data_IF_255186875085
#
_entry.id   IF_255186875085
#
_cell.length_a   1.000
_cell.length_b   1.000
_cell.length_c   1.000
_cell.angle_alpha   90.00
_cell.angle_beta   90.00
_cell.angle_gamma   90.00
#
_symmetry.space_group_name_H-M   'P 1'
#
loop_
_entity.id
_entity.type
_entity.pdbx_description
1 polymer ?
#
# COMPACT_ATOMS: atom_id res chain seq x y z
N UNK A 1 -12.19 -20.97 11.52
CA UNK A 1 -12.74 -20.53 10.04
C UNK A 1 -12.33 -21.03 8.64
N UNK A 2 -13.08 -21.23 7.25
CA UNK A 2 -12.50 -21.74 6.69
C UNK A 2 -11.50 -20.80 5.79
N UNK A 3 -11.46 -21.16 4.63
CA UNK A 3 -10.07 -20.65 3.70
C UNK A 3 -10.87 -19.31 3.05
N UNK A 4 -11.90 -19.69 2.45
CA UNK A 4 -13.39 -18.92 1.72
C UNK A 4 -13.36 -17.45 2.92
N UNK A 5 -13.51 -18.04 3.85
CA UNK A 5 -13.86 -16.73 5.00
C UNK A 5 -12.67 -15.76 4.92
N UNK A 6 -11.68 -16.46 5.30
CA UNK A 6 -10.66 -16.31 5.76
C UNK A 6 -10.06 -14.65 4.34
N UNK A 7 -10.35 -15.55 3.08
CA UNK A 7 -9.67 -14.53 2.30
C UNK A 7 -10.83 -13.38 2.12
N UNK A 8 -12.02 -13.30 1.75
CA UNK A 8 -12.97 -12.64 2.34
C UNK A 8 -12.75 -11.56 2.96
N UNK A 9 -12.41 -12.19 4.19
CA UNK A 9 -11.89 -10.90 5.42
C UNK A 9 -10.77 -10.25 4.72
N UNK A 10 -10.07 -10.78 4.54
CA UNK A 10 -8.89 -10.20 3.17
C UNK A 10 -9.01 -8.87 2.27
N UNK A 11 -9.99 -9.62 1.78
CA UNK A 11 -10.62 -8.71 0.58
C UNK A 11 -11.25 -7.47 1.05
N UNK A 12 -11.96 -7.63 2.27
CA UNK A 12 -12.52 -6.41 2.80
C UNK A 12 -11.45 -5.66 3.80
N UNK A 13 -10.29 -5.74 4.49
CA UNK A 13 -9.67 -4.96 4.90
C UNK A 13 -8.49 -4.66 4.24
N UNK A 14 -7.81 -4.99 2.72
CA UNK A 14 -7.57 -4.67 1.43
C UNK A 14 -8.18 -3.36 1.08
N UNK A 15 -9.71 -3.32 1.26
CA UNK A 15 -10.75 -2.40 0.70
C UNK A 15 -10.32 -1.22 1.87
N UNK A 16 -10.52 -1.47 2.99
CA UNK A 16 -10.99 -0.84 4.22
C UNK A 16 -9.08 0.09 4.37
N UNK A 17 -8.05 -0.33 3.94
CA UNK A 17 -6.81 0.24 3.88
C UNK A 17 -6.88 1.17 3.03
N UNK A 18 -7.35 0.62 1.98
CA UNK A 18 -7.04 1.58 0.37
C UNK A 18 -7.81 3.26 0.83
N UNK A 19 -9.38 2.81 2.07
CA UNK A 19 -9.74 4.04 1.97
C UNK A 19 -9.30 4.82 3.39
N UNK A 20 -8.72 4.16 3.98
CA UNK A 20 -7.97 4.90 5.29
C UNK A 20 -6.44 5.40 5.02
N UNK A 21 -6.09 5.31 4.17
CA UNK A 21 -5.23 5.87 3.00
C UNK A 21 -5.57 7.41 2.29
N UNK A 22 -6.77 7.05 1.38
CA UNK A 22 -7.49 8.41 1.33
C UNK A 22 -7.68 9.72 2.16
N UNK A 23 -8.18 9.24 3.56
CA UNK A 23 -8.05 9.85 4.69
C UNK A 23 -7.30 10.63 5.40
N UNK A 24 -5.88 9.97 5.48
CA UNK A 24 -4.65 11.04 5.56
C UNK A 24 -5.01 11.94 5.47
N UNK A 25 -4.71 13.16 6.49
CA UNK A 25 -4.55 14.55 6.39
C UNK A 25 -3.19 14.86 6.33
N UNK A 26 -2.47 14.89 5.09
CA UNK A 26 -0.92 15.72 4.94
C UNK A 26 -1.15 16.71 3.62
N UNK A 27 -2.13 16.87 3.26
CA UNK A 27 -2.50 18.04 2.58
C UNK A 27 -3.98 17.80 1.83
N UNK A 28 -4.45 18.93 1.51
CA UNK A 28 -5.50 19.06 0.94
C UNK A 28 -6.04 17.64 -0.11
N UNK A 29 -5.29 17.22 -0.51
CA UNK A 29 -5.78 16.42 -1.25
C UNK A 29 -5.53 14.54 -0.88
N UNK A 30 -4.37 14.80 0.12
CA UNK A 30 -4.34 13.43 1.47
C UNK A 30 -2.85 13.07 0.71
N UNK A 31 -1.96 11.66 0.69
CA UNK A 31 -0.89 11.32 0.81
C UNK A 31 -0.65 11.21 -1.01
N UNK A 32 0.55 11.23 -1.27
CA UNK A 32 0.72 10.77 -2.80
C UNK A 32 1.43 9.63 -2.64
N UNK A 33 1.33 8.33 -4.08
CA UNK A 33 0.66 7.41 -4.09
C UNK A 33 2.51 7.10 -3.62
N UNK A 34 3.40 7.54 -3.42
CA UNK A 34 4.35 7.39 -3.45
C UNK A 34 4.77 6.98 -1.68
N UNK A 35 4.15 8.39 -0.90
CA UNK A 35 3.73 7.93 0.55
C UNK A 35 2.46 7.26 0.72
N UNK A 36 1.96 6.61 0.17
CA UNK A 36 0.94 5.44 0.41
C UNK A 36 1.89 3.91 -0.07
N UNK A 37 3.02 4.18 -0.75
CA UNK A 37 3.76 3.21 -0.91
C UNK A 37 4.69 2.46 0.08
N UNK A 38 5.30 3.98 0.41
CA UNK A 38 6.20 4.31 1.63
C UNK A 38 5.62 3.76 3.32
N UNK A 39 4.50 4.25 3.20
CA UNK A 39 3.64 3.69 4.66
C UNK A 39 3.38 2.47 4.59
N UNK A 40 2.77 1.90 3.20
CA UNK A 40 2.77 -0.13 3.13
C UNK A 40 3.92 -0.75 3.76
N UNK A 41 4.73 -0.16 3.17
CA UNK A 41 6.56 -0.85 3.00
C UNK A 41 6.92 -0.78 4.18
N UNK A 42 7.05 0.36 4.96
CA UNK A 42 6.81 0.54 6.66
C UNK A 42 6.18 -0.50 7.38
N UNK A 43 5.03 -0.87 6.87
CA UNK A 43 4.11 -1.61 7.57
C UNK A 43 4.30 -3.11 7.45
N UNK A 44 5.43 -3.48 6.89
CA UNK A 44 5.89 -4.84 5.77
C UNK A 44 4.97 -5.52 4.84
N UNK A 45 4.13 -4.42 4.61
CA UNK A 45 3.50 -5.16 3.25
C UNK A 45 4.18 -5.51 2.18
N UNK A 46 3.69 -6.50 1.45
CA UNK A 46 4.32 -7.53 0.26
C UNK A 46 4.10 -6.56 -0.94
N UNK A 47 5.22 -6.07 -1.93
CA UNK A 47 4.83 -5.32 -3.03
C UNK A 47 3.90 -5.65 -3.95
N UNK A 48 3.59 -7.15 -4.00
CA UNK A 48 2.27 -7.46 -4.85
C UNK A 48 0.97 -6.66 -4.22
N UNK A 49 0.74 -7.04 -3.00
CA UNK A 49 -0.12 -6.91 -1.59
C UNK A 49 -0.33 -5.35 -1.75
N UNK A 50 0.89 -4.42 -1.62
CA UNK A 50 0.71 -3.06 -1.94
C UNK A 50 0.06 -2.16 -3.30
N UNK A 51 0.75 -3.35 -4.20
CA UNK A 51 -0.26 -3.04 -5.86
C UNK A 51 -1.40 -3.37 -5.93
N UNK A 52 -1.91 -4.48 -5.15
CA UNK A 52 -3.45 -4.56 -4.98
C UNK A 52 -3.90 -3.33 -4.20
N UNK A 53 -3.67 -2.95 -2.98
CA UNK A 53 -4.63 -1.68 -2.36
C UNK A 53 -4.96 -0.25 -3.12
N UNK A 54 -3.66 -0.25 -3.69
CA UNK A 54 -2.80 1.04 -4.28
C UNK A 54 -3.99 1.09 -5.58
N UNK A 55 -4.02 0.10 -6.67
CA UNK A 55 -4.07 -0.01 -7.54
C UNK A 55 -3.51 -0.18 -8.78
N UNK A 56 -2.30 0.09 -8.04
CA UNK A 56 -1.39 -0.03 -9.25
C UNK A 56 -0.67 -1.60 -10.37
N UNK A 57 0.43 -1.20 -11.02
CA UNK A 57 1.06 -2.45 -11.21
C UNK A 57 1.93 -2.64 -10.50
N UNK A 58 2.53 -3.95 -10.31
CA UNK A 58 3.86 -4.33 -9.25
C UNK A 58 5.19 -4.02 -10.14
N UNK A 59 5.35 -3.60 -11.11
CA UNK A 59 5.94 -2.87 -11.58
C UNK A 59 6.39 -1.70 -11.44
N UNK A 60 5.32 -0.61 -11.10
CA UNK A 60 5.26 0.61 -10.99
C UNK A 60 5.42 0.57 -9.07
N UNK A 61 5.37 -0.13 -8.24
CA UNK A 61 5.51 -0.63 -7.21
C UNK A 61 6.91 -0.64 -6.62
N UNK A 62 7.31 -1.56 -7.42
CA UNK A 62 8.87 -1.93 -7.58
C UNK A 62 9.92 -0.77 -7.57
N UNK A 63 9.23 -0.20 -8.32
CA UNK A 63 10.46 0.88 -8.99
C UNK A 63 10.19 2.00 -7.79
N UNK A 64 9.01 2.29 -7.37
CA UNK A 64 8.79 3.29 -5.96
C UNK A 64 9.94 2.89 -4.90
N UNK A 65 9.40 1.53 -4.10
CA UNK A 65 10.19 0.81 -3.34
C UNK A 65 11.55 0.86 -3.59
N UNK A 66 12.62 0.89 -5.00
CA UNK A 66 13.73 0.77 -5.08
C UNK A 66 14.11 2.39 -4.76
N UNK A 67 13.48 3.22 -5.28
CA UNK A 67 14.03 4.70 -4.56
C UNK A 67 13.89 5.10 -3.38
N UNK A 68 12.83 4.47 -2.79
CA UNK A 68 12.52 4.72 -1.11
C UNK A 68 14.32 4.23 -0.34
N UNK A 69 14.02 2.86 -0.26
CA UNK A 69 14.94 2.54 0.11
C UNK A 69 16.33 2.81 0.06
N UNK A 70 16.49 3.28 -1.42
CA UNK A 70 18.14 4.24 -2.04
C UNK A 70 17.88 5.36 -0.80
N UNK A 71 16.75 6.19 -1.03
CA UNK A 71 17.04 7.35 -0.10
C UNK A 71 16.95 7.28 1.50
N UNK A 72 16.62 5.72 2.07
CA UNK A 72 16.30 5.66 3.27
C UNK A 72 18.01 5.53 3.61
N UNK A 73 19.04 5.14 2.95
CA UNK A 73 20.02 4.66 3.14
C UNK A 73 21.34 5.52 2.88
N UNK A 74 20.66 6.57 2.55
CA UNK A 74 21.85 8.01 2.92
C UNK A 74 21.34 9.13 3.83
#
# INVERSE_FOLDING_TARGET
>A
MDKETINKLGDKLDVLTALLLKLIPKNPEGPSLREQIELLDGLNVRPKDIAKIIGRADTYVNKELVGIRKNKKK
#
